data_IF_345200029974
#
_entry.id   IF_345200029974
#
_cell.length_a   1.000
_cell.length_b   1.000
_cell.length_c   1.000
_cell.angle_alpha   90.00
_cell.angle_beta   90.00
_cell.angle_gamma   90.00
#
_symmetry.space_group_name_H-M   'P 1'
#
loop_
_entity.id
_entity.type
_entity.pdbx_description
1 polymer ?
#
# COMPACT_ATOMS: atom_id res chain seq x y z
N UNK A 1 18.65 -15.55 -10.11
CA UNK A 1 20.15 -14.92 -10.01
C UNK A 1 19.14 -13.07 -10.27
N UNK A 2 19.30 -12.27 -9.03
CA UNK A 2 18.76 -10.91 -9.76
C UNK A 2 18.95 -9.86 -8.25
N UNK A 3 20.08 -9.85 -8.12
CA UNK A 3 20.86 -8.66 -7.29
C UNK A 3 20.03 -7.40 -7.41
N UNK A 4 18.86 -6.77 -7.24
CA UNK A 4 18.03 -5.79 -7.41
C UNK A 4 18.62 -5.38 -5.84
N UNK A 5 18.78 -3.91 -6.17
CA UNK A 5 19.00 -3.00 -4.96
C UNK A 5 17.96 -2.77 -3.58
N UNK A 6 17.38 -3.80 -3.28
CA UNK A 6 16.32 -4.00 -2.34
C UNK A 6 16.02 -3.09 -1.33
N UNK A 7 15.57 -1.95 -1.61
CA UNK A 7 14.96 -0.97 -0.89
C UNK A 7 13.52 -1.35 -0.33
N UNK A 8 12.87 -1.53 0.44
CA UNK A 8 11.80 -1.85 1.15
C UNK A 8 11.11 -0.46 1.88
N UNK A 9 9.60 -1.09 1.77
CA UNK A 9 9.14 0.07 2.51
C UNK A 9 9.63 0.54 4.08
N UNK A 10 9.69 1.23 4.52
CA UNK A 10 9.95 1.72 5.89
C UNK A 10 8.95 1.34 7.20
N UNK A 11 8.86 0.65 7.74
CA UNK A 11 7.99 0.72 8.36
C UNK A 11 7.40 1.65 9.11
N UNK A 12 6.33 2.02 9.13
CA UNK A 12 5.58 2.80 10.11
C UNK A 12 4.75 2.60 10.92
N UNK A 13 4.43 2.65 11.73
CA UNK A 13 3.57 1.97 12.88
C UNK A 13 2.79 3.44 13.25
N UNK A 14 1.68 2.79 14.09
CA UNK A 14 0.68 4.06 14.72
C UNK A 14 1.71 3.80 16.11
N UNK A 15 1.72 5.41 16.69
CA UNK A 15 2.85 5.62 17.59
C UNK A 15 4.09 5.99 17.03
N UNK A 16 4.41 5.70 16.06
CA UNK A 16 5.88 6.39 15.73
C UNK A 16 6.08 7.55 15.31
N UNK A 17 7.26 8.26 14.71
CA UNK A 17 7.32 9.67 14.28
C UNK A 17 8.70 9.37 13.61
N UNK A 18 9.23 9.85 12.95
CA UNK A 18 10.61 10.55 12.18
C UNK A 18 10.76 11.43 11.88
N UNK A 19 11.95 12.26 11.95
CA UNK A 19 12.24 13.21 11.72
C UNK A 19 13.09 13.13 10.45
N UNK A 20 12.08 14.24 9.41
CA UNK A 20 12.97 14.02 7.84
C UNK A 20 13.12 15.14 7.21
N UNK A 21 13.69 15.28 6.59
CA UNK A 21 14.34 16.14 4.97
C UNK A 21 13.12 15.63 4.15
N UNK A 22 12.33 16.40 3.83
CA UNK A 22 11.95 16.51 2.25
C UNK A 22 12.97 17.16 0.76
N UNK A 23 13.09 16.12 -0.15
CA UNK A 23 13.82 17.12 -1.45
C UNK A 23 13.03 17.37 -2.33
N UNK A 24 12.15 17.25 -2.47
CA UNK A 24 11.06 18.08 -3.49
C UNK A 24 9.67 17.17 -3.44
N UNK A 25 8.74 18.54 -4.11
CA UNK A 25 7.35 17.54 -3.81
C UNK A 25 6.89 16.49 -4.80
N UNK A 26 8.29 16.37 -5.60
CA UNK A 26 7.37 15.22 -6.58
C UNK A 26 8.16 13.76 -6.14
N UNK A 27 9.13 13.56 -5.39
CA UNK A 27 9.72 12.56 -4.60
C UNK A 27 8.44 11.63 -4.12
N UNK A 28 7.41 10.76 -4.99
CA UNK A 28 6.84 10.11 -4.76
C UNK A 28 5.95 9.41 -6.46
N UNK A 29 5.78 8.28 -6.05
CA UNK A 29 4.94 6.94 -6.64
C UNK A 29 3.39 7.10 -6.79
N UNK A 30 2.60 6.92 -7.25
CA UNK A 30 1.53 6.35 -7.31
C UNK A 30 1.28 4.65 -8.04
N UNK A 31 0.54 4.07 -7.13
CA UNK A 31 0.06 2.55 -7.37
C UNK A 31 -1.50 2.12 -7.39
N UNK A 32 -1.18 1.18 -7.70
CA UNK A 32 -2.43 0.67 -7.59
C UNK A 32 -2.77 -1.24 -7.07
N UNK A 33 -2.58 -1.32 -5.53
CA UNK A 33 -2.35 -2.31 -5.23
C UNK A 33 -3.86 -2.84 -4.41
N UNK A 34 -3.70 -4.43 -4.39
CA UNK A 34 -4.70 -5.56 -4.44
C UNK A 34 -4.08 -6.41 -3.06
N UNK A 35 -5.01 -6.98 -2.52
CA UNK A 35 -4.48 -7.89 -0.80
C UNK A 35 -5.63 -7.20 0.00
N UNK A 36 -5.86 -8.64 1.24
CA UNK A 36 -6.51 -8.35 2.30
C UNK A 36 -5.46 -8.61 3.28
N UNK A 37 -5.47 -7.95 3.99
CA UNK A 37 -5.32 -8.17 5.37
C UNK A 37 -4.83 -9.35 6.33
N UNK A 38 -4.46 -10.07 6.52
CA UNK A 38 -3.63 -10.89 7.16
C UNK A 38 -3.87 -12.46 6.22
N UNK A 39 -4.67 -12.49 4.78
CA UNK A 39 -5.41 -13.06 4.18
C UNK A 39 -3.92 -13.76 3.05
N UNK A 40 -3.65 -12.24 2.25
CA UNK A 40 -3.17 -11.68 1.26
C UNK A 40 -2.30 -10.84 1.01
N UNK A 41 -1.27 -10.65 0.96
CA UNK A 41 -0.24 -9.89 1.23
C UNK A 41 -0.33 -8.65 0.17
N UNK A 42 -0.06 -7.43 0.59
CA UNK A 42 -0.27 -6.50 -0.72
C UNK A 42 0.58 -6.73 -2.22
N UNK A 43 0.31 -6.30 -3.44
CA UNK A 43 0.67 -6.85 -4.65
C UNK A 43 -0.24 -5.88 -5.59
N UNK A 44 0.66 -5.66 -7.12
CA UNK A 44 -0.01 -5.15 -7.53
C UNK A 44 0.33 -6.05 -9.15
N UNK A 45 -0.56 -5.57 -10.09
CA UNK A 45 -0.88 -6.42 -11.27
C UNK A 45 0.15 -6.37 -12.27
N UNK A 46 0.97 -7.08 -13.04
CA UNK A 46 1.87 -6.97 -13.95
C UNK A 46 1.31 -6.67 -15.14
N UNK A 47 -0.30 -6.67 -15.49
CA UNK A 47 -0.91 -6.40 -16.55
C UNK A 47 -1.64 -5.82 -15.36
N UNK A 48 -1.86 -4.46 -15.00
CA UNK A 48 -3.02 -3.85 -14.91
C UNK A 48 -4.14 -3.53 -15.40
N UNK A 49 -5.20 -2.89 -14.78
CA UNK A 49 -6.39 -2.74 -15.60
C UNK A 49 -6.43 -1.24 -16.42
N UNK A 50 -7.04 -0.91 -17.15
CA UNK A 50 -6.85 0.43 -16.99
C UNK A 50 -8.47 1.52 -15.91
N UNK A 51 -7.44 2.08 -15.70
CA UNK A 51 -8.02 3.23 -14.44
C UNK A 51 -9.21 4.18 -14.83
N UNK A 52 -10.12 4.63 -14.39
CA UNK A 52 -10.68 5.89 -14.42
C UNK A 52 -10.41 7.05 -13.27
N UNK A 53 -10.44 8.52 -13.54
CA UNK A 53 -10.11 9.12 -12.61
C UNK A 53 -10.32 9.19 -11.01
N UNK A 54 -11.65 8.41 -10.53
CA UNK A 54 -11.82 7.95 -9.60
C UNK A 54 -11.18 6.59 -8.82
N UNK A 55 -10.18 6.52 -9.45
CA UNK A 55 -9.45 4.76 -8.74
C UNK A 55 -10.37 3.61 -9.29
N UNK A 56 -11.47 3.56 -10.16
CA UNK A 56 -12.06 2.56 -10.57
C UNK A 56 -11.53 1.43 -12.22
N UNK A 57 -11.85 0.38 -11.87
CA UNK A 57 -11.26 -0.27 -13.18
C UNK A 57 -12.72 -0.19 -13.75
N UNK A 58 -11.84 -0.25 -14.84
CA UNK A 58 -13.12 0.34 -16.69
C UNK A 58 -12.99 -1.02 -17.94
N UNK A 59 -11.90 -1.14 -17.64
CA UNK A 59 -11.16 -2.32 -18.97
C UNK A 59 -10.16 -2.56 -18.48
N UNK A 60 -9.68 -4.36 -19.26
CA UNK A 60 -8.46 -4.54 -19.03
C UNK A 60 -8.65 -5.45 -17.85
N UNK A 61 -9.70 -6.07 -16.78
CA UNK A 61 -9.98 -6.20 -15.74
C UNK A 61 -8.50 -7.39 -15.76
N UNK A 62 -7.94 -7.29 -14.09
CA UNK A 62 -7.65 -8.11 -13.52
C UNK A 62 -8.29 -9.34 -13.12
N UNK A 63 -7.97 -10.51 -12.98
CA UNK A 63 -8.46 -11.47 -11.84
C UNK A 63 -9.52 -10.61 -10.62
N UNK A 64 -8.77 -10.26 -9.99
CA UNK A 64 -9.15 -9.44 -8.82
C UNK A 64 -10.08 -7.99 -8.91
N UNK A 65 -10.18 -7.10 -10.16
CA UNK A 65 -10.78 -6.58 -10.45
C UNK A 65 -12.36 -7.66 -10.99
N UNK A 66 -12.46 -8.40 -11.54
CA UNK A 66 -13.50 -9.06 -11.80
C UNK A 66 -14.39 -9.65 -10.38
N UNK A 67 -13.68 -10.11 -9.66
CA UNK A 67 -14.19 -10.59 -8.20
C UNK A 67 -14.47 -9.60 -7.82
N UNK A 68 -14.12 -8.58 -7.59
CA UNK A 68 -14.57 -7.03 -7.21
C UNK A 68 -15.77 -6.74 -8.26
N UNK A 69 -16.22 -6.90 -9.48
CA UNK A 69 -17.31 -6.84 -10.42
C UNK A 69 -18.10 -7.57 -10.22
N UNK A 70 -17.89 -8.77 -9.80
CA UNK A 70 -19.25 -9.91 -9.91
C UNK A 70 -20.17 -9.65 -8.45
N UNK A 71 -19.58 -9.03 -7.36
CA UNK A 71 -20.22 -8.53 -6.26
C UNK A 71 -20.70 -7.27 -6.40
N UNK A 72 -20.34 -6.37 -7.43
CA UNK A 72 -20.90 -5.36 -7.19
C UNK A 72 -21.95 -5.31 -8.33
N UNK A 73 -21.98 -6.54 -9.45
CA UNK A 73 -23.56 -6.49 -10.22
C UNK A 73 -24.34 -7.35 -9.27
N UNK A 74 -23.67 -8.22 -8.18
CA UNK A 74 -25.06 -8.44 -7.01
C UNK A 74 -25.45 -7.49 -6.31
N UNK A 75 -24.68 -6.33 -5.96
CA UNK A 75 -25.10 -5.54 -5.35
C UNK A 75 -25.89 -4.89 -6.07
N UNK A 76 -25.95 -4.70 -6.91
CA UNK A 76 -27.07 -3.52 -7.75
C UNK A 76 -28.16 -4.65 -7.93
N UNK A 77 -28.11 -5.73 -8.13
CA UNK A 77 -28.91 -6.24 -8.71
C UNK A 77 -30.22 -6.33 -7.47
N UNK A 78 -29.37 -6.32 -6.28
CA UNK A 78 -30.13 -6.33 -4.84
C UNK A 78 -31.02 -5.32 -4.74
N UNK A 79 -30.23 -4.08 -5.03
CA UNK A 79 -30.80 -2.55 -5.29
C UNK A 79 -31.78 -2.54 -5.46
N UNK A 80 -31.53 -3.10 -6.84
CA UNK A 80 -32.98 -3.06 -7.64
C UNK A 80 -34.11 -4.01 -7.51
N UNK A 81 -34.06 -4.36 -6.61
CA UNK A 81 -35.21 -5.32 -6.00
C UNK A 81 -35.38 -5.14 -4.20
N UNK A 82 -34.64 -3.84 -3.98
CA UNK A 82 -35.04 -3.36 -2.64
C UNK A 82 -34.35 -4.00 -1.72
N UNK A 83 -33.81 -5.31 -1.70
CA UNK A 83 -33.15 -5.79 -0.92
C UNK A 83 -31.86 -5.25 -0.03
N UNK A 84 -32.29 -4.42 0.76
CA UNK A 84 -30.99 -3.66 1.68
C UNK A 84 -30.02 -4.62 2.48
N UNK A 85 -30.34 -5.82 2.70
CA UNK A 85 -29.52 -6.87 3.24
C UNK A 85 -28.35 -7.21 2.32
N UNK A 86 -29.25 -7.78 1.21
CA UNK A 86 -28.33 -8.30 0.08
C UNK A 86 -26.89 -7.14 -0.07
N UNK A 87 -27.85 -6.24 -0.19
CA UNK A 87 -26.78 -5.15 -0.87
C UNK A 87 -25.80 -4.67 -0.05
N UNK A 88 -25.93 -4.70 1.50
CA UNK A 88 -24.58 -4.01 2.05
C UNK A 88 -23.81 -5.36 2.08
N UNK A 89 -24.00 -6.70 2.24
CA UNK A 89 -23.83 -7.75 2.19
C UNK A 89 -23.15 -7.94 0.98
N UNK A 90 -23.28 -7.84 -0.11
CA UNK A 90 -22.43 -7.59 -1.08
C UNK A 90 -21.40 -6.36 -1.93
N UNK A 91 -21.89 -5.35 -0.81
CA UNK A 91 -20.97 -4.41 -0.83
C UNK A 91 -19.55 -4.30 0.21
N UNK A 92 -20.03 -5.36 1.10
CA UNK A 92 -18.73 -5.43 1.79
C UNK A 92 -17.84 -6.99 1.27
N UNK A 93 -18.72 -7.40 0.52
CA UNK A 93 -17.82 -8.53 -0.24
C UNK A 93 -17.03 -7.86 -1.24
N UNK A 94 -17.52 -7.07 -2.10
CA UNK A 94 -16.71 -6.36 -2.97
C UNK A 94 -15.48 -5.45 -2.63
N UNK A 95 -15.70 -4.94 -1.28
CA UNK A 95 -14.57 -4.04 -0.75
C UNK A 95 -13.67 -4.67 -0.29
N UNK A 96 -13.44 -6.22 -0.55
CA UNK A 96 -12.37 -6.91 -0.05
C UNK A 96 -11.39 -6.83 -1.10
N UNK A 97 -12.10 -7.33 -2.50
CA UNK A 97 -11.04 -7.04 -3.30
C UNK A 97 -11.00 -6.16 -4.50
N UNK A 98 -11.63 -5.36 -4.07
CA UNK A 98 -11.60 -3.60 -4.81
C UNK A 98 -9.93 -3.51 -4.75
N UNK A 99 -9.48 -2.78 -5.88
CA UNK A 99 -8.29 -1.77 -5.86
C UNK A 99 -7.89 -1.01 -5.10
N UNK A 100 -6.94 -0.59 -4.52
CA UNK A 100 -7.08 0.42 -3.31
C UNK A 100 -5.38 1.37 -3.79
N UNK A 101 -5.69 2.15 -4.26
CA UNK A 101 -4.91 3.31 -4.74
C UNK A 101 -4.32 3.46 -3.65
N UNK A 102 -2.47 3.61 -3.63
CA UNK A 102 -1.94 3.99 -2.78
C UNK A 102 -0.42 4.95 -3.50
N UNK A 103 0.48 5.25 -2.42
CA UNK A 103 1.47 6.22 -2.78
C UNK A 103 2.43 6.17 -1.86
N UNK A 104 3.71 6.03 -2.88
CA UNK A 104 5.02 5.64 -2.06
C UNK A 104 5.76 7.36 -1.74
N UNK A 105 5.93 7.82 -1.34
CA UNK A 105 6.79 9.01 -0.84
C UNK A 105 8.17 8.82 -0.29
N UNK A 106 9.21 9.62 -0.89
CA UNK A 106 10.42 9.22 -0.50
C UNK A 106 11.17 10.14 0.61
N UNK A 107 11.52 9.73 1.42
CA UNK A 107 11.93 11.06 2.26
C UNK A 107 13.85 10.77 3.08
N UNK A 108 14.25 11.59 3.62
CA UNK A 108 15.59 11.38 4.44
C UNK A 108 14.99 10.94 5.79
N UNK A 109 15.81 10.17 6.14
CA UNK A 109 15.92 10.48 7.99
C UNK A 109 16.56 10.68 8.54
N UNK A 110 16.33 11.83 9.20
CA UNK A 110 17.78 12.61 10.31
C UNK A 110 18.36 11.77 10.77
N UNK A 111 17.77 11.02 11.61
CA UNK A 111 18.40 10.00 12.78
C UNK A 111 19.73 9.08 12.40
N UNK A 112 19.19 8.58 10.41
CA UNK A 112 20.51 7.48 10.22
C UNK A 112 20.61 8.48 8.88
N UNK A 113 20.48 9.57 8.25
CA UNK A 113 20.96 9.64 7.34
C UNK A 113 20.86 9.56 6.18
N UNK A 114 19.72 8.33 6.01
CA UNK A 114 19.45 7.29 5.01
C UNK A 114 18.14 7.64 4.33
N UNK A 115 17.98 7.49 3.56
CA UNK A 115 16.80 7.41 2.30
C UNK A 115 15.84 6.34 3.22
N UNK A 116 14.70 6.95 3.04
CA UNK A 116 13.44 5.74 3.37
C UNK A 116 12.17 6.13 2.93
N UNK A 117 11.31 4.86 2.44
CA UNK A 117 9.66 5.58 1.75
C UNK A 117 8.96 4.70 2.09
N UNK A 118 7.88 5.47 2.51
CA UNK A 118 6.83 5.64 3.13
C UNK A 118 5.32 5.27 2.18
N UNK A 119 4.83 3.64 2.50
CA UNK A 119 3.78 3.94 2.06
C UNK A 119 2.58 3.99 2.30
N UNK A 120 1.70 4.60 2.13
CA UNK A 120 0.31 5.80 2.10
C UNK A 120 -0.56 5.40 1.68
N UNK A 121 -1.63 5.60 2.17
CA UNK A 121 -3.00 5.42 1.87
C UNK A 121 -3.31 6.78 0.73
N UNK A 122 -4.40 6.99 -0.37
CA UNK A 122 -4.34 8.74 -0.36
C UNK A 122 -5.07 9.53 0.24
N UNK A 123 -5.91 9.02 1.41
CA UNK A 123 -6.17 10.21 1.97
C UNK A 123 -4.73 10.48 2.79
N UNK A 124 -4.29 9.86 3.41
CA UNK A 124 -2.78 9.82 4.17
C UNK A 124 -1.78 10.32 2.97
N UNK A 125 -1.58 10.11 1.85
CA UNK A 125 -0.39 10.87 1.35
C UNK A 125 -1.04 12.13 1.05
N UNK A 126 -2.40 12.82 0.77
CA UNK A 126 -2.97 13.68 0.31
C UNK A 126 -2.49 15.17 1.36
N UNK A 127 -2.31 14.52 2.74
CA UNK A 127 -2.67 15.32 3.73
C UNK A 127 -1.14 15.35 4.01
N UNK A 128 -0.05 14.85 3.98
CA UNK A 128 1.51 14.80 3.92
C UNK A 128 1.39 16.01 2.65
N UNK A 129 1.44 15.61 1.43
CA UNK A 129 1.49 16.02 0.23
C UNK A 129 1.08 18.05 0.50
N UNK A 130 0.14 18.18 0.81
CA UNK A 130 -0.62 19.74 1.25
C UNK A 130 0.23 20.43 2.24
N UNK A 131 1.31 19.80 2.76
CA UNK A 131 1.70 20.36 4.12
C UNK A 131 3.57 20.57 3.53
N UNK A 132 3.88 19.39 2.36
CA UNK A 132 4.90 19.37 1.63
C UNK A 132 5.11 20.86 0.61
N UNK A 133 3.65 20.67 -0.46
CA UNK A 133 3.02 21.75 -1.19
C UNK A 133 3.25 23.17 -0.60
N UNK A 134 2.35 23.17 0.67
CA UNK A 134 2.36 24.41 1.43
C UNK A 134 3.85 25.42 1.74
N UNK A 135 4.75 24.40 2.06
CA UNK A 135 6.06 24.74 2.05
C UNK A 135 7.55 24.67 1.11
N UNK A 136 6.65 24.38 0.07
CA UNK A 136 7.75 24.33 -1.03
C UNK A 136 9.00 24.94 -1.95
N UNK A 137 8.73 26.50 -1.26
CA UNK A 137 9.70 27.10 -1.22
C UNK A 137 11.01 27.25 0.08
N UNK A 138 10.51 26.37 1.25
CA UNK A 138 11.26 26.10 2.04
C UNK A 138 11.61 24.59 2.51
N UNK A 139 11.84 24.01 1.54
CA UNK A 139 11.90 22.67 1.84
C UNK A 139 13.09 22.46 2.26
N UNK A 140 14.15 23.11 1.51
CA UNK A 140 15.53 23.38 1.88
C UNK A 140 15.98 23.65 3.03
N UNK A 141 14.75 24.43 4.05
CA UNK A 141 14.96 25.22 4.78
C UNK A 141 14.66 24.77 6.04
N UNK A 142 13.91 23.82 6.11
CA UNK A 142 13.11 23.37 7.70
C UNK A 142 12.64 21.64 7.11
N UNK A 143 13.20 21.21 8.30
CA UNK A 143 12.85 19.77 8.50
C UNK A 143 11.30 19.75 9.54
N UNK A 144 10.94 18.18 8.92
CA UNK A 144 9.74 18.09 9.76
C UNK A 144 9.44 16.78 10.11
N UNK A 145 8.65 16.55 11.14
CA UNK A 145 8.39 15.36 11.77
C UNK A 145 7.22 15.10 10.90
N UNK A 146 7.46 13.53 10.66
CA UNK A 146 6.75 12.89 10.00
C UNK A 146 5.90 11.76 11.15
N UNK A 147 4.48 11.42 11.31
CA UNK A 147 4.43 11.18 12.52
C UNK A 147 2.94 10.04 12.30
N UNK A 148 2.37 9.14 12.91
CA UNK A 148 1.09 8.40 12.71
C UNK A 148 0.49 8.02 13.98
N UNK A 149 -0.91 8.04 13.68
CA UNK A 149 -1.36 8.29 15.11
C UNK A 149 -2.58 7.45 14.46
N UNK A 150 -3.28 6.69 15.93
CA UNK A 150 -4.57 6.24 15.68
C UNK A 150 -4.91 4.89 15.66
N UNK A 151 -6.34 4.18 14.92
CA UNK A 151 -6.08 2.75 15.22
C UNK A 151 -6.96 2.27 14.12
N UNK A 152 -6.98 1.30 13.16
CA UNK A 152 -7.89 0.92 12.13
C UNK A 152 -8.11 1.86 11.22
N UNK A 153 -9.16 2.40 11.36
CA UNK A 153 -9.95 2.98 10.03
C UNK A 153 -9.41 4.55 10.33
N UNK A 154 -9.34 5.11 11.96
CA UNK A 154 -8.83 6.29 12.31
C UNK A 154 -7.72 6.64 11.88
N UNK A 155 -6.45 5.86 11.82
CA UNK A 155 -5.22 5.85 11.64
C UNK A 155 -4.70 7.26 10.32
N UNK A 156 -4.13 8.30 10.84
CA UNK A 156 -3.88 9.55 10.53
C UNK A 156 -2.24 9.55 10.21
N UNK A 157 -1.81 10.20 9.23
CA UNK A 157 0.30 10.60 9.03
C UNK A 157 -0.45 12.12 8.98
N UNK A 158 0.90 12.82 9.68
CA UNK A 158 1.00 14.40 9.60
C UNK A 158 1.95 14.62 9.52
N UNK A 159 2.47 15.46 8.74
CA UNK A 159 3.62 15.95 8.61
C UNK A 159 3.54 17.70 9.00
N UNK A 160 4.81 17.69 9.90
CA UNK A 160 4.45 19.25 10.78
C UNK A 160 6.08 19.63 10.66
N UNK A 161 5.58 20.91 10.22
CA UNK A 161 7.74 21.59 10.07
C UNK A 161 8.20 21.62 11.43
N UNK A 162 9.61 21.77 11.63
CA UNK A 162 10.03 21.96 13.31
C UNK A 162 10.10 23.91 13.01
N UNK A 163 9.63 24.20 13.95
CA UNK A 163 10.07 25.81 14.18
C UNK A 163 11.24 26.13 14.65
N UNK A 164 11.95 25.36 15.54
CA UNK A 164 13.56 25.78 15.34
C UNK A 164 13.85 24.57 15.18
N UNK A 165 14.82 24.61 14.49
CA UNK A 165 16.13 23.55 14.31
C UNK A 165 17.11 23.05 14.74
N UNK A 166 17.05 24.42 15.52
CA UNK A 166 18.43 24.22 16.83
C UNK A 166 18.41 23.57 17.79
N UNK A 167 16.61 23.79 18.36
CA UNK A 167 16.03 23.43 19.68
C UNK A 167 15.80 21.73 19.22
N UNK A 168 15.11 21.52 18.32
CA UNK A 168 14.49 20.63 17.84
C UNK A 168 15.35 19.41 17.20
N UNK A 169 16.82 19.58 17.01
CA UNK A 169 17.18 18.94 15.96
C UNK A 169 18.14 18.50 17.17
N UNK A 170 19.05 17.32 16.92
CA UNK A 170 20.42 17.24 17.45
C UNK A 170 21.72 17.62 16.04
N UNK A 171 22.97 17.66 16.78
CA UNK A 171 24.15 18.23 15.82
C UNK A 171 23.80 17.31 14.66
N UNK A 172 23.93 15.75 15.04
CA UNK A 172 23.85 14.75 13.87
C UNK A 172 22.73 14.78 12.88
N UNK A 173 21.40 15.08 12.94
CA UNK A 173 20.32 15.30 12.50
C UNK A 173 20.54 16.55 11.78
N UNK A 174 21.08 17.49 12.40
CA UNK A 174 21.17 18.74 11.25
C UNK A 174 22.23 18.54 10.26
N UNK A 175 23.36 17.75 10.92
CA UNK A 175 24.46 17.26 9.84
C UNK A 175 23.78 16.51 8.66
N UNK A 176 23.05 15.37 8.97
CA UNK A 176 22.30 14.47 8.18
C UNK A 176 21.56 15.60 7.19
N UNK A 177 20.96 16.46 7.49
CA UNK A 177 19.56 17.56 6.92
C UNK A 177 20.54 18.34 6.12
N UNK A 178 21.28 18.73 6.16
CA UNK A 178 22.88 19.30 5.35
C UNK A 178 23.40 18.87 4.59
N UNK A 179 23.79 17.55 4.71
CA UNK A 179 24.50 16.71 3.41
C UNK A 179 23.30 16.06 2.30
N UNK A 180 21.83 16.78 2.52
CA UNK A 180 21.28 17.05 1.32
C UNK A 180 20.94 18.14 0.39
N UNK A 181 21.34 19.41 1.25
CA UNK A 181 21.06 20.18 0.16
C UNK A 181 21.39 19.87 -1.38
N UNK A 182 20.54 21.28 -2.27
CA UNK A 182 20.24 20.79 -3.13
C UNK A 182 20.77 19.42 -3.81
N UNK A 183 19.92 18.79 -3.42
CA UNK A 183 19.93 17.32 -3.84
C UNK A 183 18.95 16.71 -4.11
N UNK A 184 18.61 16.09 -5.12
CA UNK A 184 17.27 14.99 -5.72
C UNK A 184 17.14 13.92 -5.14
N UNK A 185 16.16 13.77 -4.91
CA UNK A 185 15.43 12.28 -4.21
C UNK A 185 16.07 11.17 -5.49
N UNK A 186 16.86 10.35 -4.62
CA UNK A 186 16.84 9.35 -5.99
C UNK A 186 15.62 8.30 -6.35
N UNK A 187 14.91 8.96 -7.12
CA UNK A 187 13.69 7.87 -7.90
C UNK A 187 14.05 6.45 -8.25
N UNK A 188 15.07 6.07 -8.67
CA UNK A 188 15.78 4.39 -8.97
C UNK A 188 15.19 3.70 -7.46
N UNK A 189 15.28 4.34 -6.17
CA UNK A 189 15.17 3.65 -5.14
C UNK A 189 13.22 2.98 -5.41
N UNK A 190 12.51 3.59 -6.16
CA UNK A 190 11.32 3.08 -6.28
C UNK A 190 11.12 2.14 -6.71
N UNK A 191 11.85 1.44 -7.73
CA UNK A 191 12.43 0.50 -8.37
C UNK A 191 12.37 -1.19 -7.59
N UNK A 192 11.59 -1.94 -7.66
CA UNK A 192 11.23 -2.99 -7.36
C UNK A 192 10.82 -3.21 -6.24
N UNK A 193 10.21 -1.93 -5.95
CA UNK A 193 9.83 -1.85 -4.21
C UNK A 193 8.47 -2.61 -4.18
N UNK A 194 8.16 -3.10 -5.20
CA UNK A 194 6.50 -3.66 -5.65
C UNK A 194 6.67 -5.28 -5.87
N UNK A 195 5.57 -5.87 -5.26
CA UNK A 195 5.57 -7.10 -5.54
C UNK A 195 4.70 -7.22 -6.88
N UNK A 196 4.87 -7.35 -7.92
CA UNK A 196 4.28 -7.82 -9.50
C UNK A 196 3.74 -9.00 -9.77
N UNK A 197 2.60 -9.46 -9.87
CA UNK A 197 1.57 -10.43 -9.69
C UNK A 197 1.35 -10.83 -11.13
N UNK A 198 1.70 -11.89 -11.24
CA UNK A 198 1.10 -12.58 -12.72
C UNK A 198 -0.42 -13.36 -12.36
N UNK A 199 -0.89 -13.37 -13.62
CA UNK A 199 -2.46 -13.48 -13.68
C UNK A 199 -2.49 -15.06 -13.29
N UNK A 200 -1.66 -15.94 -13.01
CA UNK A 200 -1.73 -17.62 -12.08
C UNK A 200 -1.03 -16.63 -10.45
N UNK A 201 -0.64 -16.23 -10.12
CA UNK A 201 -0.46 -15.95 -8.67
C UNK A 201 -1.63 -15.07 -8.15
N UNK A 202 -2.29 -14.31 -9.27
CA UNK A 202 -3.37 -13.43 -8.68
C UNK A 202 -4.61 -14.65 -8.42
N UNK A 203 -4.58 -15.81 -8.94
CA UNK A 203 -5.78 -16.34 -9.38
C UNK A 203 -5.57 -16.92 -7.49
N UNK A 204 -4.56 -17.59 -7.61
CA UNK A 204 -4.05 -18.34 -6.43
C UNK A 204 -4.29 -17.26 -5.22
N UNK A 205 -4.32 -15.87 -5.04
CA UNK A 205 -4.55 -15.48 -4.18
C UNK A 205 -5.65 -15.16 -4.06
N UNK A 206 -6.92 -14.97 -4.76
CA UNK A 206 -7.83 -15.34 -4.76
C UNK A 206 -8.84 -16.74 -4.28
N UNK A 207 -8.04 -17.38 -4.75
CA UNK A 207 -8.36 -18.56 -3.78
C UNK A 207 -7.87 -18.95 -2.47
N UNK A 208 -6.49 -18.16 -2.03
CA UNK A 208 -6.00 -17.80 -0.61
C UNK A 208 -7.10 -16.80 -0.13
N UNK A 209 -7.70 -16.16 -0.47
CA UNK A 209 -8.41 -14.87 0.72
C UNK A 209 -9.87 -15.53 0.55
N UNK A 210 -10.14 -17.02 -0.26
CA UNK A 210 -11.47 -17.70 -0.36
C UNK A 210 -12.69 -17.29 -1.40
N UNK A 211 -12.25 -16.69 -2.09
CA UNK A 211 -13.36 -16.13 -3.40
C UNK A 211 -13.28 -17.37 -4.46
N UNK A 212 -14.64 -17.96 -4.70
CA UNK A 212 -14.61 -19.04 -5.86
C UNK A 212 -14.41 -18.16 -6.76
N UNK A 213 -13.21 -18.84 -7.66
CA UNK A 213 -12.79 -18.37 -8.96
C UNK A 213 -13.71 -18.45 -10.27
N UNK A 214 -14.83 -19.96 -10.01
CA UNK A 214 -16.06 -20.55 -11.23
C UNK A 214 -16.52 -19.10 -10.98
N UNK A 215 -17.08 -18.17 -10.10
CA UNK A 215 -18.03 -17.34 -10.33
C UNK A 215 -17.49 -16.09 -11.14
N UNK A 216 -16.10 -16.23 -11.84
CA UNK A 216 -15.68 -15.18 -12.81
C UNK A 216 -15.04 -16.16 -13.78
N UNK A 217 -15.74 -17.59 -14.22
CA UNK A 217 -15.10 -17.74 -14.74
C UNK A 217 -13.53 -18.21 -15.16
N UNK A 218 -12.78 -18.41 -14.46
CA UNK A 218 -11.64 -18.80 -14.07
C UNK A 218 -11.38 -20.31 -12.68
N UNK A 219 -10.63 -20.89 -13.64
CA UNK A 219 -9.71 -22.13 -12.96
C UNK A 219 -8.34 -22.11 -12.61
N UNK A 220 -8.14 -22.83 -11.70
CA UNK A 220 -6.56 -23.39 -11.05
C UNK A 220 -6.47 -24.53 -12.21
N UNK A 221 -5.71 -24.20 -12.90
CA UNK A 221 -5.27 -25.38 -14.34
C UNK A 221 -5.38 -27.09 -13.65
N UNK A 222 -5.56 -27.93 -14.50
CA UNK A 222 -5.30 -29.29 -13.86
C UNK A 222 -4.19 -29.20 -13.53
N UNK A 223 -4.01 -29.71 -12.20
CA UNK A 223 -2.59 -29.86 -11.59
C UNK A 223 -2.40 -28.90 -9.74
N UNK A 224 -3.74 -27.99 -9.49
CA UNK A 224 -3.89 -28.26 -8.24
C UNK A 224 -4.25 -29.58 -7.98
N UNK A 225 -4.36 -30.37 -7.31
CA UNK A 225 -4.44 -31.65 -6.12
C UNK A 225 -4.79 -30.91 -4.83
N UNK A 226 -6.33 -30.46 -4.67
CA UNK A 226 -6.75 -30.35 -3.63
C UNK A 226 -6.84 -32.29 -2.90
N UNK A 227 -5.52 -32.40 -2.82
CA UNK A 227 -5.48 -33.07 -1.49
C UNK A 227 -5.81 -32.94 -0.29
N UNK A 228 -7.07 -33.00 0.38
CA UNK A 228 -7.21 -32.90 1.54
C UNK A 228 -6.77 -34.13 2.63
N UNK A 229 -5.08 -33.84 2.95
CA UNK A 229 -4.79 -34.67 4.27
C UNK A 229 -5.41 -33.65 5.36
N UNK A 230 -6.38 -34.90 6.13
CA UNK A 230 -6.70 -35.22 7.32
C UNK A 230 -5.56 -35.47 7.85
N UNK A 231 -4.30 -35.12 8.00
CA UNK A 231 -3.27 -35.92 9.05
C UNK A 231 -3.54 -34.76 10.53
N UNK A 232 -4.16 -35.70 11.25
CA UNK A 232 -4.15 -35.52 12.63
C UNK A 232 -2.72 -34.92 13.33
N UNK A 233 -2.51 -33.73 13.56
CA UNK A 233 -1.23 -33.32 13.86
C UNK A 233 -1.26 -33.82 15.57
N UNK A 234 -0.65 -35.02 15.66
CA UNK A 234 -0.15 -35.49 17.27
C UNK A 234 1.04 -34.60 17.58
N UNK A 235 0.16 -33.92 19.22
CA UNK A 235 1.35 -33.29 19.83
C UNK A 235 2.65 -33.04 20.09
N UNK A 236 3.12 -34.46 19.69
CA UNK A 236 4.87 -34.77 20.18
C UNK A 236 5.61 -34.36 18.85
N UNK A 237 5.65 -33.46 17.80
CA UNK A 237 7.02 -33.45 17.12
C UNK A 237 7.28 -31.46 17.02
N UNK A 238 6.80 -31.40 18.18
CA UNK A 238 7.84 -29.66 17.98
C UNK A 238 8.49 -30.06 18.91
N UNK A 239 9.98 -29.30 18.09
CA UNK A 239 10.77 -28.58 18.78
C UNK A 239 11.01 -27.17 19.41
N UNK A 240 11.05 -27.18 20.89
CA UNK A 240 11.32 -26.41 21.09
C UNK A 240 12.51 -25.36 20.59
#
# INVERSE_FOLDING_TARGET
GGSGNGMEFTSFKSGSSFKVRVLGTEDLIRFYSYGIYKKVNSFVAQNPSKMNDKGFPVADYTPWDLAWKYYQDLKKAAADKGDSKAEEKYKEEAAKYRVKERYALGFIDLETGNPIIIDLSKKQAQAVYAVITKFEKKLGKVAFELSKTGSGTSTTVSLTPFIDMEEDLTDKERENFNKYDGKEFDMSLFDGLLFEADEKTQIENLVAAGFDISLIGKSLGAGSNNEKDDEEINDEDMPF
#
